data_IF_222361171088
#
_entry.id   IF_222361171088
#
_cell.length_a   1.000
_cell.length_b   1.000
_cell.length_c   1.000
_cell.angle_alpha   90.00
_cell.angle_beta   90.00
_cell.angle_gamma   90.00
#
_symmetry.space_group_name_H-M   'P 1'
#
loop_
_entity.id
_entity.type
_entity.pdbx_description
1 polymer ?
#
# COMPACT_ATOMS: atom_id res chain seq x y z
N UNK A 1 10.43 13.63 -13.03
CA UNK A 1 11.86 12.61 -13.37
C UNK A 1 11.88 11.38 -12.49
N UNK A 2 11.85 10.61 -12.53
CA UNK A 2 12.25 9.39 -11.84
C UNK A 2 14.16 9.38 -11.50
N UNK A 3 14.28 9.61 -10.53
CA UNK A 3 15.66 9.67 -10.13
C UNK A 3 16.47 8.88 -10.71
N UNK A 4 17.45 8.86 -11.15
CA UNK A 4 18.61 8.24 -11.63
C UNK A 4 18.85 7.32 -10.32
N UNK A 5 18.32 5.97 -10.51
CA UNK A 5 18.71 4.93 -9.66
C UNK A 5 17.39 4.35 -8.49
N UNK A 6 15.60 4.80 -8.92
CA UNK A 6 14.88 4.47 -8.39
C UNK A 6 13.87 5.37 -8.03
N UNK A 7 13.07 4.48 -6.34
CA UNK A 7 12.77 5.89 -5.89
C UNK A 7 13.63 5.93 -4.44
N UNK A 8 13.62 6.45 -3.98
CA UNK A 8 14.10 7.33 -2.68
C UNK A 8 14.23 6.29 -1.63
N UNK A 9 15.09 5.72 -1.33
CA UNK A 9 15.32 4.50 -0.22
C UNK A 9 14.79 5.34 1.25
N UNK A 10 14.08 4.82 2.15
CA UNK A 10 13.71 5.36 3.15
C UNK A 10 12.38 6.39 3.00
N UNK A 11 12.05 6.66 2.01
CA UNK A 11 11.19 7.79 1.30
C UNK A 11 9.50 7.37 1.42
N UNK A 12 8.44 7.95 1.47
CA UNK A 12 6.95 7.40 0.60
C UNK A 12 6.91 8.33 -0.97
N UNK A 13 6.52 7.11 -1.46
CA UNK A 13 6.35 7.83 -3.17
C UNK A 13 4.85 7.74 -2.78
N UNK A 14 4.02 8.50 -3.25
CA UNK A 14 2.70 8.29 -3.44
C UNK A 14 2.61 8.05 -5.84
N UNK A 15 1.42 7.39 -5.83
CA UNK A 15 1.43 6.75 -7.24
C UNK A 15 -0.16 6.87 -7.46
N UNK A 16 -0.67 8.03 -8.35
CA UNK A 16 -1.67 8.25 -8.20
C UNK A 16 -2.09 7.84 -9.95
N UNK A 17 -3.28 7.19 -9.98
CA UNK A 17 -3.97 7.07 -11.66
C UNK A 17 -5.63 6.54 -11.37
N UNK A 18 -5.99 6.88 -12.38
CA UNK A 18 -7.32 6.75 -12.42
C UNK A 18 -8.21 4.72 -11.98
N UNK A 19 -9.12 4.23 -11.84
CA UNK A 19 -9.64 2.94 -12.20
C UNK A 19 -8.91 2.37 -13.10
N UNK A 20 -8.41 0.86 -13.25
CA UNK A 20 -7.57 0.34 -14.29
C UNK A 20 -6.21 0.85 -15.03
N UNK A 21 -5.57 1.49 -14.34
CA UNK A 21 -4.16 2.34 -14.32
C UNK A 21 -3.30 1.23 -14.36
N UNK A 22 -3.42 0.47 -14.11
CA UNK A 22 -2.19 -0.82 -13.29
C UNK A 22 -1.49 -0.38 -12.13
N UNK A 23 -2.43 0.64 -10.89
CA UNK A 23 -1.89 0.58 -9.83
C UNK A 23 -1.17 -0.67 -8.89
N UNK A 24 -2.39 -1.51 -8.28
CA UNK A 24 -1.88 -2.70 -8.04
C UNK A 24 -0.73 -3.60 -8.53
N UNK A 25 -0.70 -3.43 -10.31
CA UNK A 25 0.75 -4.37 -10.67
C UNK A 25 1.91 -3.59 -10.30
N UNK A 26 2.03 -2.14 -10.31
CA UNK A 26 2.90 -1.70 -10.01
C UNK A 26 3.65 -1.78 -8.95
N UNK A 27 2.37 -2.11 -7.87
CA UNK A 27 3.06 -1.52 -6.49
C UNK A 27 3.44 -2.64 -6.38
N UNK A 28 3.35 -4.08 -6.94
CA UNK A 28 3.82 -5.64 -6.85
C UNK A 28 4.61 -5.39 -7.42
N UNK A 29 4.20 -4.93 -8.70
CA UNK A 29 6.13 -4.66 -9.13
C UNK A 29 7.61 -4.13 -8.59
N UNK A 30 6.99 -3.29 -7.61
CA UNK A 30 8.39 -2.73 -6.78
C UNK A 30 8.24 -3.63 -5.62
N UNK A 31 7.75 -4.55 -5.84
CA UNK A 31 8.20 -5.59 -4.76
C UNK A 31 9.17 -6.64 -5.12
N UNK A 32 8.66 -6.81 -6.20
CA UNK A 32 8.74 -8.12 -6.86
C UNK A 32 10.31 -7.71 -7.26
N UNK A 33 10.68 -6.62 -7.72
CA UNK A 33 12.15 -6.18 -7.96
C UNK A 33 12.84 -6.49 -6.57
N UNK A 34 11.91 -5.80 -5.64
CA UNK A 34 13.11 -5.52 -4.19
C UNK A 34 13.74 -7.10 -4.38
N UNK A 35 12.62 -8.54 -4.29
CA UNK A 35 13.06 -9.91 -3.45
C UNK A 35 13.85 -10.33 -4.98
N UNK A 36 13.17 -10.11 -6.15
CA UNK A 36 14.24 -11.10 -7.44
C UNK A 36 15.62 -9.96 -7.39
N UNK A 37 15.79 -8.80 -7.28
CA UNK A 37 17.13 -8.08 -7.74
C UNK A 37 18.16 -7.59 -7.08
N UNK A 38 17.09 -7.35 -5.57
CA UNK A 38 17.76 -6.81 -4.62
C UNK A 38 17.79 -7.45 -3.43
N UNK A 39 17.62 -8.69 -3.17
CA UNK A 39 17.22 -9.64 -1.88
C UNK A 39 16.59 -9.18 -0.73
N UNK A 40 15.65 -7.99 -1.17
CA UNK A 40 14.86 -7.02 -0.27
C UNK A 40 13.58 -7.58 -0.03
N UNK A 41 13.23 -8.04 0.90
CA UNK A 41 11.77 -8.35 1.33
C UNK A 41 10.84 -7.54 1.56
N UNK A 42 9.68 -7.85 1.09
CA UNK A 42 8.25 -6.87 1.00
C UNK A 42 7.16 -7.19 1.55
N UNK A 43 6.58 -6.25 2.24
CA UNK A 43 5.15 -6.75 2.77
C UNK A 43 3.93 -5.48 1.73
N UNK A 44 3.03 -6.38 1.46
CA UNK A 44 1.77 -5.61 0.29
C UNK A 44 0.32 -5.42 1.38
N UNK A 45 0.15 -4.02 1.49
CA UNK A 45 -0.79 -4.05 2.18
C UNK A 45 -2.19 -3.92 1.65
N UNK A 46 -3.30 -4.58 1.36
CA UNK A 46 -4.53 -4.71 0.48
C UNK A 46 -5.23 -3.80 1.20
N UNK A 47 -6.85 -3.15 0.78
CA UNK A 47 -7.89 -3.09 1.55
C UNK A 47 -9.13 -3.08 0.36
N UNK A 48 -9.11 -3.69 -1.08
CA UNK A 48 -9.63 -3.65 -2.05
C UNK A 48 -9.94 -5.38 -2.24
N UNK A 49 -9.11 -5.68 -2.83
CA UNK A 49 -9.10 -7.52 -2.91
C UNK A 49 -8.45 -8.11 -2.29
N UNK A 50 -8.77 -8.77 -1.76
CA UNK A 50 -8.17 -10.20 -1.19
C UNK A 50 -6.50 -10.99 -1.62
N UNK A 51 -6.27 -11.24 -0.28
CA UNK A 51 -4.51 -11.50 -0.58
C UNK A 51 -4.84 -12.68 -1.54
N UNK A 52 -5.63 -13.63 -1.67
CA UNK A 52 -5.91 -15.03 -2.15
C UNK A 52 -5.81 -14.44 -3.89
N UNK A 53 -7.06 -13.36 -4.16
CA UNK A 53 -6.68 -13.00 -5.49
C UNK A 53 -5.33 -12.46 -6.01
N UNK A 54 -5.20 -11.29 -5.09
CA UNK A 54 -3.98 -11.10 -5.57
C UNK A 54 -3.24 -11.98 -5.99
N UNK A 55 -2.72 -13.35 -5.10
CA UNK A 55 -1.52 -14.49 -5.49
C UNK A 55 -2.48 -14.82 -6.62
N UNK A 56 -3.03 -15.34 -7.12
CA UNK A 56 -4.11 -15.71 -8.76
C UNK A 56 -3.20 -14.88 -9.93
N UNK A 57 -3.77 -13.60 -9.69
CA UNK A 57 -3.51 -12.50 -10.82
C UNK A 57 -1.83 -12.42 -10.94
N UNK A 58 -1.12 -12.28 -9.85
CA UNK A 58 0.22 -11.81 -9.92
C UNK A 58 1.25 -13.45 -10.28
N UNK A 59 0.34 -14.29 -10.18
CA UNK A 59 0.90 -15.94 -10.86
C UNK A 59 1.40 -15.67 -12.52
N UNK A 60 0.27 -14.76 -12.80
CA UNK A 60 0.64 -15.03 -14.64
C UNK A 60 1.62 -13.73 -15.01
N UNK A 61 2.13 -13.26 -14.06
CA UNK A 61 3.01 -12.29 -14.05
C UNK A 61 4.93 -12.93 -14.08
N UNK A 62 4.36 -14.49 -13.72
CA UNK A 62 5.71 -14.82 -13.13
C UNK A 62 5.76 -14.81 -11.55
N UNK A 63 4.99 -13.90 -10.93
CA UNK A 63 5.63 -13.70 -9.54
C UNK A 63 4.42 -14.87 -8.51
N UNK A 64 5.42 -15.43 -7.80
CA UNK A 64 5.01 -16.66 -7.05
C UNK A 64 5.06 -16.47 -5.69
N UNK A 65 3.76 -15.27 -5.72
CA UNK A 65 3.69 -14.73 -3.86
C UNK A 65 3.67 -15.81 -3.05
N UNK A 66 3.00 -17.15 -2.91
CA UNK A 66 2.86 -17.82 -1.98
C UNK A 66 3.96 -18.63 -1.64
N UNK A 67 5.25 -18.86 -2.59
CA UNK A 67 6.55 -19.03 -2.62
C UNK A 67 7.32 -18.26 -1.90
N UNK A 68 7.40 -16.88 -2.43
CA UNK A 68 8.04 -15.81 -1.46
C UNK A 68 7.55 -15.99 0.29
N UNK A 69 6.10 -16.39 0.43
CA UNK A 69 5.48 -16.09 1.82
C UNK A 69 6.06 -17.39 2.56
N UNK A 70 6.67 -18.38 2.06
CA UNK A 70 6.86 -19.55 2.66
C UNK A 70 8.44 -19.25 2.90
N UNK A 71 9.06 -18.65 2.12
CA UNK A 71 10.08 -18.14 2.41
C UNK A 71 10.77 -17.19 3.35
N UNK A 72 9.50 -16.61 3.51
CA UNK A 72 9.37 -15.24 4.49
C UNK A 72 10.16 -13.96 3.76
N UNK A 73 9.78 -14.23 2.86
CA UNK A 73 10.49 -12.96 1.32
C UNK A 73 9.61 -11.95 1.61
N UNK A 74 8.02 -12.19 1.51
CA UNK A 74 6.97 -11.03 1.40
C UNK A 74 5.79 -11.88 2.55
N UNK A 75 5.16 -10.67 2.77
CA UNK A 75 3.74 -10.88 3.38
C UNK A 75 2.62 -10.19 2.84
N UNK A 76 1.57 -10.48 3.16
CA UNK A 76 0.23 -9.65 3.35
C UNK A 76 0.23 -9.20 4.51
N UNK A 77 -0.42 -8.03 4.44
CA UNK A 77 -1.69 -7.40 5.34
C UNK A 77 -3.06 -7.37 4.84
N UNK A 78 -3.59 -8.39 5.21
CA UNK A 78 -4.84 -8.20 4.58
C UNK A 78 -5.87 -7.49 5.08
N UNK A 79 -6.35 -6.26 4.86
CA UNK A 79 -7.79 -5.31 5.46
C UNK A 79 -8.89 -5.23 4.35
N UNK A 80 -8.70 -6.05 3.22
CA UNK A 80 -10.16 -5.89 2.71
C UNK A 80 -11.55 -6.46 3.38
N UNK A 81 -12.53 -5.89 2.93
CA UNK A 81 -13.55 -6.64 3.26
C UNK A 81 -13.88 -7.93 3.57
N UNK A 82 -14.13 -8.66 4.56
CA UNK A 82 -14.66 -9.77 4.47
C UNK A 82 -15.95 -10.26 3.55
N UNK A 83 -16.52 -10.67 2.93
CA UNK A 83 -18.09 -10.36 2.65
C UNK A 83 -19.26 -11.16 3.29
N UNK A 84 -18.38 -12.39 4.36
CA UNK A 84 -18.83 -13.45 4.78
C UNK A 84 -19.40 -12.72 6.11
N UNK A 85 -18.82 -11.57 6.78
CA UNK A 85 -18.97 -11.23 7.99
C UNK A 85 -20.23 -9.83 7.43
N UNK A 86 -21.41 -10.24 8.36
CA UNK A 86 -22.27 -9.56 8.15
C UNK A 86 -21.37 -7.84 8.80
N UNK A 87 -21.46 -6.88 8.28
CA UNK A 87 -21.03 -5.46 8.54
C UNK A 87 -21.87 -5.49 9.85
N UNK A 88 -21.73 -5.48 10.77
CA UNK A 88 -21.89 -4.78 12.16
C UNK A 88 -20.98 -3.40 12.15
N UNK A 89 -22.26 -2.14 12.08
CA UNK A 89 -21.33 -0.97 11.92
C UNK A 89 -19.92 -0.81 12.89
N UNK A 90 -18.89 -1.27 12.17
CA UNK A 90 -17.80 -0.87 12.63
C UNK A 90 -17.50 0.52 12.64
N UNK A 91 -17.43 1.06 14.53
CA UNK A 91 -16.93 2.05 14.41
C UNK A 91 -15.93 3.05 13.61
N UNK A 92 -15.07 3.98 14.35
CA UNK A 92 -14.53 4.16 13.14
C UNK A 92 -12.69 3.72 12.81
N UNK A 93 -12.80 3.46 11.38
CA UNK A 93 -11.51 2.26 11.06
C UNK A 93 -10.89 2.25 11.87
N UNK A 94 -10.25 1.58 12.58
CA UNK A 94 -8.94 1.20 13.62
C UNK A 94 -7.69 1.27 13.14
N UNK A 95 -6.99 2.21 12.76
CA UNK A 95 -5.81 2.62 12.03
C UNK A 95 -4.22 2.07 13.17
N UNK A 96 -5.15 2.22 14.17
CA UNK A 96 -3.96 2.10 14.78
C UNK A 96 -3.25 0.49 14.98
N UNK A 97 -4.68 -0.59 15.32
CA UNK A 97 -4.53 -1.94 14.51
C UNK A 97 -4.02 -2.34 13.39
N UNK A 98 -4.46 -1.58 12.29
CA UNK A 98 -4.14 -1.49 11.35
C UNK A 98 -2.32 -1.44 10.86
N UNK A 99 -1.50 -0.27 11.83
CA UNK A 99 -0.57 0.19 11.46
C UNK A 99 0.36 -1.40 12.48
N UNK A 100 0.26 -1.53 13.40
CA UNK A 100 0.52 -2.67 14.17
C UNK A 100 0.59 -3.98 13.94
N UNK A 101 -0.29 -4.57 12.87
CA UNK A 101 -0.24 -5.29 12.00
C UNK A 101 0.68 -5.25 10.56
N UNK A 102 0.65 -4.23 10.08
CA UNK A 102 1.95 -3.62 9.07
C UNK A 102 3.26 -4.24 10.12
N UNK A 103 3.68 -3.13 10.96
CA UNK A 103 4.61 -3.15 11.49
C UNK A 103 5.44 -4.64 12.03
N UNK A 104 3.82 -5.59 12.28
CA UNK A 104 4.58 -6.97 12.73
C UNK A 104 4.95 -7.68 11.36
N UNK A 105 3.62 -7.96 10.72
CA UNK A 105 4.86 -7.69 8.95
C UNK A 105 5.98 -7.48 8.55
N UNK A 106 6.30 -5.82 9.02
CA UNK A 106 7.74 -5.47 8.18
C UNK A 106 8.72 -6.70 9.37
N UNK A 107 8.68 -6.60 10.55
CA UNK A 107 9.34 -7.06 11.12
C UNK A 107 9.84 -9.11 11.01
N UNK A 108 8.38 -9.34 11.00
CA UNK A 108 8.56 -10.81 10.49
C UNK A 108 9.85 -11.53 9.63
N UNK A 109 9.02 -10.42 8.22
CA UNK A 109 10.09 -10.62 6.93
C UNK A 109 11.10 -10.24 7.01
N UNK A 110 11.44 -8.84 7.71
CA UNK A 110 12.38 -8.19 7.51
C UNK A 110 12.61 -6.96 6.57
N UNK A 111 11.25 -6.48 6.05
CA UNK A 111 10.88 -6.30 5.30
C UNK A 111 11.69 -4.63 4.95
N UNK A 112 11.80 -4.53 3.89
CA UNK A 112 12.75 -2.92 3.57
C UNK A 112 11.94 -2.28 2.78
N UNK A 113 10.86 -2.99 1.98
CA UNK A 113 9.67 -2.25 1.20
C UNK A 113 8.47 -2.52 1.60
N UNK A 114 7.27 -1.81 1.53
CA UNK A 114 6.28 -1.44 1.58
C UNK A 114 5.10 -1.02 0.70
N UNK A 115 4.73 -1.71 -0.32
CA UNK A 115 3.14 -1.17 -0.78
C UNK A 115 1.38 -1.53 -0.08
N UNK A 116 1.37 -0.01 -0.01
CA UNK A 116 -0.30 0.54 0.20
C UNK A 116 -0.89 0.10 -0.65
N UNK A 117 -2.52 -0.39 -1.27
CA UNK A 117 -2.71 -0.07 -2.15
C UNK A 117 -4.52 -0.61 -1.48
N UNK A 118 -5.81 0.52 -1.60
CA UNK A 118 -4.85 2.13 -2.02
C UNK A 118 -5.54 2.78 -0.78
N UNK A 119 -5.38 3.65 -0.79
CA UNK A 119 -5.52 4.49 0.08
C UNK A 119 -7.09 5.33 0.37
N UNK A 120 -7.56 4.86 -0.83
CA UNK A 120 -8.68 5.79 -1.65
C UNK A 120 -9.63 5.17 -0.58
N UNK A 121 -9.78 3.48 -0.40
CA UNK A 121 -10.43 2.40 0.51
C UNK A 121 -10.27 2.63 1.80
N UNK A 122 -9.31 3.26 2.46
CA UNK A 122 -9.47 3.25 3.60
C UNK A 122 -10.18 4.74 3.96
N UNK A 123 -10.01 5.73 3.60
CA UNK A 123 -10.83 6.97 3.62
C UNK A 123 -12.11 7.37 2.85
N UNK A 124 -12.52 6.17 2.28
CA UNK A 124 -14.00 6.38 1.36
C UNK A 124 -14.90 6.61 2.85
N UNK A 125 -14.89 6.55 3.93
CA UNK A 125 -15.60 6.77 4.92
C UNK A 125 -15.76 8.24 5.52
N UNK A 126 -14.75 8.75 5.33
CA UNK A 126 -14.69 9.77 6.37
C UNK A 126 -15.05 10.66 5.52
N UNK A 127 -15.83 11.49 6.30
CA UNK A 127 -16.62 12.94 5.53
C UNK A 127 -15.55 13.82 5.56
N UNK A 128 -14.79 13.96 7.03
CA UNK A 128 -14.22 15.25 7.53
C UNK A 128 -12.94 14.82 6.75
N UNK A 129 -12.07 15.95 5.73
CA UNK A 129 -10.94 16.02 5.65
C UNK A 129 -10.17 16.22 5.74
N UNK A 130 -9.82 16.91 6.91
CA UNK A 130 -9.39 17.23 8.34
C UNK A 130 -8.63 15.88 8.69
N UNK A 131 -9.65 14.63 9.18
CA UNK A 131 -9.35 13.80 9.58
C UNK A 131 -8.67 12.69 9.02
N UNK A 132 -8.83 12.91 7.36
CA UNK A 132 -8.44 11.89 6.29
C UNK A 132 -6.31 12.57 6.66
N UNK A 133 -6.58 13.79 6.86
CA UNK A 133 -4.90 14.34 6.24
C UNK A 133 -3.91 14.01 7.21
N UNK A 134 -5.05 13.96 8.87
CA UNK A 134 -4.62 13.83 10.52
C UNK A 134 -4.19 12.16 9.78
N UNK A 135 -4.84 11.10 9.90
CA UNK A 135 -4.99 9.86 9.47
C UNK A 135 -3.76 9.25 8.91
N UNK A 136 -3.90 9.89 7.27
CA UNK A 136 -2.67 9.71 6.38
C UNK A 136 -1.15 10.65 6.69
N UNK A 137 -1.12 11.18 7.58
CA UNK A 137 0.11 11.56 8.07
C UNK A 137 0.85 10.68 9.30
N UNK A 138 0.03 10.03 9.70
CA UNK A 138 -0.01 8.98 11.22
C UNK A 138 0.63 7.85 10.48
N UNK A 139 -0.52 7.20 8.83
CA UNK A 139 0.61 6.56 7.97
C UNK A 139 1.90 6.19 7.65
N UNK A 140 2.18 7.89 7.20
CA UNK A 140 3.49 8.07 6.57
C UNK A 140 4.57 8.00 7.83
N UNK A 141 4.27 8.71 8.88
CA UNK A 141 5.10 8.78 10.22
C UNK A 141 5.43 7.53 10.60
N UNK A 142 4.59 6.48 10.45
CA UNK A 142 4.89 4.92 10.89
C UNK A 142 5.26 4.24 10.17
N UNK A 143 5.79 4.47 8.81
CA UNK A 143 5.90 3.69 7.34
C UNK A 143 7.32 4.22 7.70
N UNK A 144 7.87 5.92 7.69
CA UNK A 144 8.95 6.08 8.01
C UNK A 144 9.67 5.51 9.59
N UNK A 145 8.77 5.57 10.31
CA UNK A 145 9.58 4.92 11.95
C UNK A 145 9.90 3.88 11.48
N UNK A 146 9.86 2.45 10.59
CA UNK A 146 9.61 1.67 10.39
C UNK A 146 10.96 1.25 9.43
N UNK A 147 11.93 2.51 8.86
CA UNK A 147 12.61 2.71 7.83
C UNK A 147 12.96 1.76 6.63
N UNK A 148 11.68 1.80 5.97
CA UNK A 148 11.28 1.42 4.97
C UNK A 148 10.43 1.87 3.89
N UNK A 149 11.25 1.24 2.54
CA UNK A 149 10.98 2.41 1.45
C UNK A 149 9.51 1.80 1.17
N UNK A 150 8.32 2.91 0.66
CA UNK A 150 6.85 2.70 0.61
C UNK A 150 6.39 3.33 -0.23
N UNK A 151 5.77 2.25 -1.06
CA UNK A 151 4.80 3.07 -2.10
C UNK A 151 3.09 2.85 -1.59
N UNK A 152 2.33 3.95 -1.55
CA UNK A 152 1.18 4.50 -1.80
C UNK A 152 0.65 4.47 -2.79
N UNK A 153 -0.82 4.06 -3.22
CA UNK A 153 -1.55 3.92 -4.67
C UNK A 153 -2.42 5.01 -4.31
N UNK A 154 -3.00 5.98 -4.96
CA UNK A 154 -4.18 6.51 -4.53
C UNK A 154 -5.22 6.99 -6.11
N UNK A 155 -6.40 6.48 -6.04
CA UNK A 155 -7.26 6.60 -6.82
C UNK A 155 -7.63 8.46 -7.47
N UNK A 156 -7.43 8.72 -8.76
CA UNK A 156 -8.20 10.06 -9.30
C UNK A 156 -9.36 9.82 -9.55
N UNK A 157 -9.88 10.45 -9.32
CA UNK A 157 -11.75 10.13 -10.42
C UNK A 157 -11.51 10.69 -11.72
N UNK A 158 -10.83 11.80 -12.00
CA UNK A 158 -10.57 12.21 -13.40
C UNK A 158 -9.06 12.04 -14.23
N UNK A 159 -8.87 12.18 -15.49
CA UNK A 159 -7.78 12.22 -15.69
C UNK A 159 -7.13 13.71 -15.53
N UNK A 160 -7.41 14.44 -15.77
CA UNK A 160 -7.48 15.81 -15.66
C UNK A 160 -8.14 16.64 -14.61
N UNK A 161 -7.53 16.89 -12.81
CA UNK A 161 -7.71 17.60 -11.96
C UNK A 161 -6.82 17.42 -10.56
N UNK A 162 -7.74 17.03 -9.39
CA UNK A 162 -6.78 16.68 -8.64
C UNK A 162 -5.69 15.35 -8.58
N UNK A 163 -4.81 15.56 -7.93
CA UNK A 163 -3.74 14.02 -7.94
C UNK A 163 -4.01 13.02 -7.43
N UNK A 164 -5.35 13.52 -6.59
CA UNK A 164 -5.71 12.42 -5.78
C UNK A 164 -7.14 12.51 -5.28
N UNK A 165 -7.89 11.86 -4.81
CA UNK A 165 -9.13 11.72 -4.36
C UNK A 165 -10.08 12.82 -3.52
N UNK A 166 -8.79 12.83 -2.47
CA UNK A 166 -8.81 13.70 -1.50
C UNK A 166 -8.34 14.98 -1.24
N UNK A 167 -7.39 15.40 -2.06
CA UNK A 167 -6.55 16.08 -2.56
C UNK A 167 -5.64 16.41 -1.22
N UNK A 168 -5.41 15.59 -0.36
CA UNK A 168 -4.23 15.74 0.86
C UNK A 168 -3.58 14.97 0.56
N UNK A 169 -3.45 14.10 -0.03
CA UNK A 169 -2.54 12.71 -0.40
C UNK A 169 -1.23 12.86 -0.47
N UNK A 170 -1.17 13.41 -1.16
CA UNK A 170 0.02 14.28 -2.00
C UNK A 170 1.05 15.18 -1.03
N UNK A 171 0.64 15.67 -0.16
CA UNK A 171 1.27 16.62 1.23
C UNK A 171 1.66 15.17 2.28
N UNK A 172 1.30 14.33 2.19
CA UNK A 172 2.69 12.93 2.95
C UNK A 172 3.29 12.47 2.42
N UNK A 173 3.20 12.51 1.64
CA UNK A 173 4.39 11.53 0.04
C UNK A 173 5.82 12.61 0.31
N UNK A 174 6.65 11.98 -0.04
CA UNK A 174 8.00 12.69 -0.06
C UNK A 174 7.99 12.73 -2.06
N UNK A 175 7.37 12.02 -2.43
CA UNK A 175 7.16 11.77 -4.24
C UNK A 175 6.18 11.81 -4.48
N UNK A 176 6.07 12.32 -5.56
CA UNK A 176 4.36 12.12 -6.43
C UNK A 176 4.47 11.60 -7.80
N UNK A 177 3.71 10.98 -8.10
CA UNK A 177 4.09 10.05 -10.06
C UNK A 177 2.60 9.87 -10.38
#
# INVERSE_FOLDING_TARGET
>A
VIAKGGLPRNRTTLISGTAGSGKTIFAMQFLAAGILESGESGVFVTFEESAEDIRKNMFSFGWDLAKWEKEGKFAFVDASPDPSVETVEIGPFDLGGLLARVQHAVKRVGAKRVSVDSLGAVFSQFRDTSVVRRELARIAFALKGMHVTALLTAERAEEYGPIARFGVEEFIADNVM
#
